data_IF_572077981716
#
_entry.id   IF_572077981716
#
_cell.length_a   1.000
_cell.length_b   1.000
_cell.length_c   1.000
_cell.angle_alpha   90.00
_cell.angle_beta   90.00
_cell.angle_gamma   90.00
#
_symmetry.space_group_name_H-M   'P 1'
#
loop_
_entity.id
_entity.type
_entity.pdbx_description
1 polymer ?
#
# COMPACT_ATOMS: atom_id res chain seq x y z
N UNK A 1 -5.46 -35.76 -16.51
CA UNK A 1 -4.82 -35.11 -15.23
C UNK A 1 -5.74 -33.91 -14.47
N UNK A 2 -6.05 -34.13 -13.75
CA UNK A 2 -6.89 -32.83 -12.66
C UNK A 2 -5.80 -31.64 -12.93
N UNK A 3 -6.38 -30.30 -13.33
CA UNK A 3 -5.55 -29.48 -13.07
C UNK A 3 -5.71 -29.21 -11.48
N UNK A 4 -5.26 -28.97 -10.92
CA UNK A 4 -4.48 -28.87 -9.26
C UNK A 4 -4.17 -27.57 -9.27
N UNK A 5 -5.05 -26.48 -9.17
CA UNK A 5 -4.99 -24.99 -9.05
C UNK A 5 -4.13 -24.47 -7.92
N UNK A 6 -3.94 -23.38 -8.22
CA UNK A 6 -2.65 -22.61 -6.90
C UNK A 6 -3.70 -22.64 -5.40
N UNK A 7 -3.70 -23.70 -4.11
CA UNK A 7 -4.91 -22.96 -3.54
C UNK A 7 -3.79 -22.41 -2.70
N UNK A 8 -2.53 -21.86 -2.91
CA UNK A 8 -1.63 -20.69 -2.05
C UNK A 8 -2.30 -19.16 -2.91
N UNK A 9 -2.21 -18.88 -3.97
CA UNK A 9 -2.79 -18.02 -4.81
C UNK A 9 -4.28 -17.61 -4.30
N UNK A 10 -4.90 -18.65 -4.36
CA UNK A 10 -6.29 -18.78 -3.81
C UNK A 10 -6.36 -18.11 -2.61
N UNK A 11 -5.69 -18.95 -1.39
CA UNK A 11 -5.41 -18.05 0.00
C UNK A 11 -5.19 -16.92 -0.24
N UNK A 12 -4.08 -16.58 -0.52
CA UNK A 12 -3.19 -15.32 -0.44
C UNK A 12 -3.88 -14.28 -1.30
N UNK A 13 -5.10 -14.34 -2.07
CA UNK A 13 -5.57 -13.69 -2.72
C UNK A 13 -6.87 -13.16 -2.04
N UNK A 14 -7.30 -13.98 -1.44
CA UNK A 14 -8.54 -13.46 -0.09
C UNK A 14 -7.60 -13.01 0.64
N UNK A 15 -6.98 -13.00 1.29
CA UNK A 15 -6.37 -12.52 2.09
C UNK A 15 -5.48 -10.86 1.58
N UNK A 16 -5.16 -10.47 0.36
CA UNK A 16 -5.08 -9.19 -0.26
C UNK A 16 -6.53 -8.67 -0.43
N UNK A 17 -7.25 -9.15 -1.16
CA UNK A 17 -8.54 -8.90 -0.94
C UNK A 17 -9.40 -8.32 0.58
N UNK A 18 -9.14 -8.88 1.42
CA UNK A 18 -9.60 -8.30 3.18
C UNK A 18 -8.86 -7.51 3.14
N UNK A 19 -7.22 -7.85 2.96
CA UNK A 19 -6.24 -6.47 3.32
C UNK A 19 -6.64 -5.16 2.30
N UNK A 20 -6.63 -5.40 1.60
CA UNK A 20 -7.05 -4.33 0.48
C UNK A 20 -8.53 -3.47 0.93
N UNK A 21 -9.04 -3.93 1.50
CA UNK A 21 -10.47 -3.43 1.99
C UNK A 21 -10.31 -2.97 3.29
N UNK A 22 -9.61 -3.16 4.29
CA UNK A 22 -9.08 -2.82 5.27
C UNK A 22 -8.25 -1.21 5.39
N UNK A 23 -7.34 -1.66 4.37
CA UNK A 23 -6.61 -0.77 3.44
C UNK A 23 -7.35 0.61 2.90
N UNK A 24 -8.39 0.51 2.21
CA UNK A 24 -9.52 1.05 1.55
C UNK A 24 -9.87 2.38 2.33
N UNK A 25 -10.48 1.26 3.84
CA UNK A 25 -11.09 2.25 4.90
C UNK A 25 -10.10 3.03 5.86
N UNK A 26 -8.92 2.23 5.82
CA UNK A 26 -7.85 3.28 6.54
C UNK A 26 -7.54 4.58 5.94
N UNK A 27 -6.87 4.25 4.50
CA UNK A 27 -6.88 5.36 3.70
C UNK A 27 -7.89 7.01 3.61
N UNK A 28 -9.23 6.02 3.27
CA UNK A 28 -10.33 6.93 3.77
C UNK A 28 -10.43 8.15 4.87
N UNK A 29 -9.67 7.16 6.09
CA UNK A 29 -9.79 7.83 7.61
C UNK A 29 -8.45 8.68 7.36
N UNK A 30 -7.30 7.99 7.16
CA UNK A 30 -6.21 8.97 6.31
C UNK A 30 -6.08 10.46 5.92
N UNK A 31 -7.39 10.24 4.62
CA UNK A 31 -7.24 11.45 3.72
C UNK A 31 -8.27 12.37 5.10
N UNK A 32 -9.26 12.07 5.64
CA UNK A 32 -9.63 13.25 6.23
C UNK A 32 -8.98 13.55 7.11
N UNK A 33 -8.01 12.88 7.67
CA UNK A 33 -7.29 13.57 9.02
C UNK A 33 -6.51 14.47 8.50
N UNK A 34 -5.73 14.17 7.16
CA UNK A 34 -4.95 14.88 6.03
C UNK A 34 -5.48 16.23 5.93
N UNK A 35 -6.93 16.37 5.80
CA UNK A 35 -7.64 17.33 5.14
C UNK A 35 -8.01 18.06 6.34
N UNK A 36 -7.93 17.68 7.37
CA UNK A 36 -8.13 18.44 8.84
C UNK A 36 -6.85 19.37 9.24
N UNK A 37 -6.47 18.46 9.22
CA UNK A 37 -4.70 18.88 9.20
C UNK A 37 -4.48 20.04 8.55
N UNK A 38 -4.66 19.73 7.27
CA UNK A 38 -4.47 20.88 6.09
C UNK A 38 -5.25 22.38 6.21
N UNK A 39 -6.18 22.07 6.93
CA UNK A 39 -7.35 23.18 7.30
C UNK A 39 -7.06 23.81 8.26
N UNK A 40 -6.41 23.18 9.52
CA UNK A 40 -5.91 23.50 10.13
C UNK A 40 -4.25 24.82 10.21
N UNK A 41 -3.45 23.59 9.56
CA UNK A 41 -2.46 24.45 9.23
C UNK A 41 -2.62 26.01 8.29
N UNK A 42 -3.61 26.20 7.03
CA UNK A 42 -4.04 27.43 6.88
C UNK A 42 -4.24 28.51 7.59
N UNK A 43 -4.51 28.65 9.03
CA UNK A 43 -4.66 29.29 10.27
C UNK A 43 -2.80 29.70 10.41
N UNK A 44 -2.62 31.06 10.25
CA UNK A 44 -1.44 30.77 10.18
C UNK A 44 -0.35 30.91 11.67
N UNK A 45 -1.37 31.19 12.93
CA UNK A 45 -0.74 31.23 14.61
C UNK A 45 -0.90 29.56 14.80
N UNK A 46 -1.50 28.78 13.89
CA UNK A 46 -1.30 27.24 13.94
C UNK A 46 -0.04 26.72 13.15
N UNK A 47 0.11 27.23 11.82
CA UNK A 47 1.38 27.06 10.48
C UNK A 47 2.45 27.74 11.35
N UNK A 48 2.62 28.87 12.45
CA UNK A 48 3.56 29.50 13.05
C UNK A 48 4.15 28.44 14.06
N UNK A 49 3.44 28.22 14.92
CA UNK A 49 3.75 27.37 16.12
C UNK A 49 3.99 25.96 15.80
N UNK A 50 3.28 25.25 14.18
CA UNK A 50 4.51 23.87 14.26
C UNK A 50 5.28 24.25 13.24
N UNK A 51 5.55 25.54 13.19
CA UNK A 51 6.89 25.84 12.03
C UNK A 51 8.30 25.46 13.14
N UNK A 52 7.90 26.70 14.36
CA UNK A 52 8.58 26.80 15.50
C UNK A 52 9.15 25.31 16.17
N UNK A 53 7.71 24.66 16.47
CA UNK A 53 8.01 23.15 16.93
C UNK A 53 8.98 22.15 15.90
N UNK A 54 9.19 22.49 14.64
CA UNK A 54 9.77 21.81 13.80
C UNK A 54 11.10 22.03 13.48
N UNK A 55 11.30 23.44 14.03
CA UNK A 55 12.80 24.06 14.12
C UNK A 55 13.39 23.94 15.39
N UNK A 56 12.59 23.76 16.58
CA UNK A 56 13.19 23.18 17.62
C UNK A 56 13.89 21.90 17.34
N UNK A 57 13.33 20.78 16.46
CA UNK A 57 13.64 19.44 16.55
C UNK A 57 14.44 19.65 15.38
N UNK A 58 14.79 20.15 15.06
CA UNK A 58 16.09 20.77 13.79
C UNK A 58 15.74 20.42 12.49
N UNK A 59 14.49 20.03 12.27
CA UNK A 59 13.59 20.20 10.58
C UNK A 59 13.82 21.75 9.84
N UNK A 60 14.41 21.99 9.15
CA UNK A 60 14.60 22.97 8.31
C UNK A 60 13.59 23.58 7.76
N UNK A 61 12.46 23.27 8.11
CA UNK A 61 11.41 23.13 7.14
C UNK A 61 10.18 23.49 7.08
N UNK A 62 9.26 24.52 6.28
CA UNK A 62 8.06 25.10 6.52
C UNK A 62 7.09 23.32 6.27
N UNK A 63 5.84 23.78 7.23
CA UNK A 63 5.14 22.72 7.07
C UNK A 63 4.54 22.32 5.62
N UNK A 64 4.48 23.48 4.66
CA UNK A 64 4.19 23.19 3.13
C UNK A 64 4.65 21.52 2.35
N UNK A 65 5.91 21.26 2.76
CA UNK A 65 6.58 20.15 1.83
C UNK A 65 6.18 19.18 2.88
N UNK A 66 5.82 19.07 4.18
CA UNK A 66 5.47 18.07 4.88
C UNK A 66 3.89 17.81 4.53
N UNK A 67 3.05 18.13 4.29
CA UNK A 67 1.57 18.51 3.85
C UNK A 67 1.94 17.91 2.24
N UNK A 68 2.46 17.78 1.45
CA UNK A 68 2.72 17.49 0.15
C UNK A 68 2.91 16.14 0.09
N UNK A 69 3.85 16.07 1.47
CA UNK A 69 4.65 14.30 1.26
C UNK A 69 2.96 13.30 2.02
N UNK A 70 2.23 14.07 1.98
CA UNK A 70 1.30 13.48 3.54
C UNK A 70 -0.15 13.36 2.09
N UNK A 71 -0.22 14.45 1.56
CA UNK A 71 -1.34 13.74 0.49
C UNK A 71 -0.88 12.80 -0.76
N UNK A 72 0.69 13.15 -1.11
CA UNK A 72 1.18 12.03 -1.77
C UNK A 72 0.68 10.67 -1.19
N UNK A 73 1.28 10.23 -0.01
CA UNK A 73 0.96 9.46 0.22
C UNK A 73 -0.43 8.54 0.74
N UNK A 74 -1.43 9.80 0.89
CA UNK A 74 -2.75 9.15 0.83
C UNK A 74 -3.09 8.69 -0.17
N UNK A 75 -2.48 9.35 -1.75
CA UNK A 75 -2.95 9.26 -2.89
C UNK A 75 -2.55 7.57 -3.36
N UNK A 76 -0.98 6.93 -2.95
CA UNK A 76 -0.31 5.84 -3.23
C UNK A 76 -1.09 4.96 -2.32
N UNK A 77 -1.40 5.01 -1.20
CA UNK A 77 -2.23 4.17 -0.42
C UNK A 77 -3.35 3.93 -0.88
N UNK A 78 -4.11 4.80 -1.11
CA UNK A 78 -5.69 4.55 -2.37
C UNK A 78 -5.42 3.90 -3.84
N UNK A 79 -4.24 4.44 -3.92
CA UNK A 79 -4.34 3.62 -5.39
C UNK A 79 -3.37 2.22 -5.11
N UNK A 80 -3.09 1.71 -4.37
CA UNK A 80 -2.51 0.70 -3.63
C UNK A 80 -3.74 -0.65 -3.21
N UNK A 81 -4.54 0.52 -2.45
CA UNK A 81 -5.45 -0.51 -1.74
C UNK A 81 -6.62 -1.09 -2.84
N UNK A 82 -6.71 0.38 -3.84
CA UNK A 82 -7.53 -0.29 -5.09
C UNK A 82 -6.97 -2.00 -6.14
N UNK A 83 -5.45 -1.47 -5.95
CA UNK A 83 -4.53 -2.75 -6.86
C UNK A 83 -4.99 -3.89 -5.42
N UNK A 84 -4.83 -3.75 -5.22
CA UNK A 84 -4.53 -5.24 -3.82
C UNK A 84 -6.48 -5.73 -4.26
N UNK A 85 -7.65 -4.90 -3.73
CA UNK A 85 -8.48 -5.47 -4.12
C UNK A 85 -8.94 -6.36 -5.62
N UNK A 86 -8.13 -5.53 -6.28
CA UNK A 86 -8.50 -5.79 -7.82
C UNK A 86 -7.67 -7.95 -7.97
N UNK A 87 -6.37 -7.48 -7.47
CA UNK A 87 -5.45 -8.69 -7.32
C UNK A 87 -6.35 -9.80 -6.81
N UNK A 88 -6.77 -9.47 -5.88
CA UNK A 88 -7.18 -10.28 -4.81
C UNK A 88 -8.69 -11.46 -5.32
N UNK A 89 -8.99 -10.27 -6.05
CA UNK A 89 -10.92 -10.55 -6.62
C UNK A 89 -10.39 -11.67 -7.68
N UNK A 90 -9.29 -11.37 -8.54
CA UNK A 90 -8.92 -11.78 -9.76
C UNK A 90 -7.96 -13.18 -9.54
N UNK A 91 -7.27 -13.22 -8.58
CA UNK A 91 -6.51 -14.24 -8.08
C UNK A 91 -7.58 -14.89 -7.58
N UNK A 92 -8.55 -14.92 -6.59
CA UNK A 92 -9.84 -15.55 -6.23
C UNK A 92 -10.61 -16.23 -7.39
N UNK A 93 -10.68 -15.80 -8.29
CA UNK A 93 -11.23 -16.26 -9.74
C UNK A 93 -10.41 -16.59 -10.65
N UNK A 94 -9.31 -16.90 -10.68
CA UNK A 94 -8.34 -17.19 -11.35
C UNK A 94 -7.17 -18.71 -10.82
N UNK A 95 -7.38 -18.34 -9.92
CA UNK A 95 -6.65 -19.43 -9.36
C UNK A 95 -6.66 -20.81 -9.54
N UNK A 96 -6.90 -21.87 -10.70
CA UNK A 96 -6.89 -22.80 -11.28
C UNK A 96 -6.92 -22.38 -12.55
N UNK A 97 -6.99 -20.97 -13.41
CA UNK A 97 -6.61 -20.79 -14.35
C UNK A 97 -5.47 -20.21 -15.07
N UNK A 98 -4.31 -21.48 -15.27
CA UNK A 98 -2.87 -20.97 -15.87
C UNK A 98 -2.91 -20.12 -16.72
N UNK A 99 -4.05 -19.80 -17.72
CA UNK A 99 -3.67 -18.77 -18.49
C UNK A 99 -3.74 -17.42 -18.60
N UNK A 100 -4.11 -17.31 -16.83
CA UNK A 100 -4.17 -16.07 -15.90
C UNK A 100 -3.16 -15.27 -15.30
N UNK A 101 -2.43 -16.49 -15.36
CA UNK A 101 -1.47 -16.51 -14.11
C UNK A 101 -0.31 -15.36 -14.65
N UNK A 102 0.23 -15.55 -15.95
CA UNK A 102 0.71 -13.95 -16.37
C UNK A 102 0.23 -12.64 -15.91
N UNK A 103 -0.74 -12.05 -16.25
CA UNK A 103 -1.61 -11.27 -15.66
C UNK A 103 -1.55 -10.97 -14.17
N UNK A 104 -1.74 -12.26 -13.37
CA UNK A 104 -1.91 -12.20 -11.88
C UNK A 104 -0.66 -12.12 -11.40
N UNK A 105 0.33 -12.24 -11.97
CA UNK A 105 2.00 -11.96 -11.36
C UNK A 105 1.74 -10.44 -11.67
N UNK A 106 1.90 -10.10 -13.01
CA UNK A 106 2.25 -8.09 -13.26
C UNK A 106 0.90 -7.79 -12.08
N UNK A 107 0.21 -8.01 -11.28
CA UNK A 107 -0.94 -7.33 -10.50
C UNK A 107 -0.09 -7.70 -9.16
N UNK A 108 0.81 -9.03 -8.96
CA UNK A 108 1.42 -8.74 -7.44
C UNK A 108 2.72 -8.33 -7.62
N UNK A 109 3.61 -8.03 -9.15
CA UNK A 109 4.35 -6.95 -8.34
C UNK A 109 4.18 -5.85 -8.65
N UNK A 110 3.02 -5.19 -9.56
CA UNK A 110 2.64 -3.76 -8.77
C UNK A 110 2.09 -3.35 -7.34
N UNK A 111 1.55 -4.34 -7.06
CA UNK A 111 1.42 -4.32 -5.09
C UNK A 111 2.86 -4.31 -4.40
N UNK A 112 3.60 -4.99 -5.29
CA UNK A 112 5.14 -5.04 -4.20
C UNK A 112 5.50 -4.04 -4.32
N UNK A 113 6.00 -3.06 -5.70
CA UNK A 113 6.41 -1.68 -5.94
C UNK A 113 5.52 -0.36 -5.01
N UNK A 114 4.45 -0.87 -5.16
CA UNK A 114 3.35 -0.01 -4.67
C UNK A 114 3.95 0.65 -3.20
N UNK A 115 3.75 -0.87 -2.68
CA UNK A 115 4.34 -1.50 -0.68
C UNK A 115 5.93 -0.64 -0.94
N UNK A 116 6.61 -1.14 -1.28
CA UNK A 116 8.09 -0.47 -1.30
C UNK A 116 7.90 1.39 -1.70
N UNK A 117 7.16 1.59 -2.25
CA UNK A 117 6.94 3.06 -2.56
C UNK A 117 6.32 3.73 -1.45
N UNK A 118 5.69 3.41 -0.97
CA UNK A 118 5.00 3.95 0.55
C UNK A 118 5.64 3.86 1.67
N UNK A 119 6.25 2.58 1.76
CA UNK A 119 7.76 2.62 3.19
C UNK A 119 9.03 3.65 3.23
N UNK A 120 8.92 3.55 1.76
CA UNK A 120 9.84 5.15 1.32
C UNK A 120 9.65 6.01 1.68
N UNK A 121 8.12 6.32 1.76
CA UNK A 121 8.19 7.62 1.52
C UNK A 121 7.75 8.35 3.10
N UNK A 122 6.90 7.28 3.64
CA UNK A 122 6.83 7.00 5.26
C UNK A 122 8.38 7.09 5.74
N UNK A 123 9.28 6.52 5.32
CA UNK A 123 10.40 6.63 6.01
C UNK A 123 11.48 7.87 6.13
N UNK A 124 11.32 8.27 4.97
CA UNK A 124 11.46 9.85 4.26
C UNK A 124 10.57 11.06 5.16
N UNK A 125 9.26 10.72 5.64
CA UNK A 125 8.04 11.40 6.37
C UNK A 125 8.62 12.14 7.65
N UNK A 126 9.82 10.88 8.43
CA UNK A 126 10.48 11.30 9.95
C UNK A 126 9.56 10.28 10.37
N UNK A 127 9.00 9.17 9.89
CA UNK A 127 7.92 8.22 10.50
C UNK A 127 9.12 7.30 11.05
N UNK A 128 10.10 6.99 10.64
CA UNK A 128 11.42 6.12 10.62
C UNK A 128 10.76 4.78 10.06
N UNK A 129 11.92 3.90 9.49
CA UNK A 129 11.99 2.99 9.09
C UNK A 129 11.34 1.88 10.31
N UNK A 130 10.31 1.29 9.50
CA UNK A 130 8.92 0.67 10.04
C UNK A 130 9.33 -1.19 9.66
N UNK A 131 10.69 -1.99 9.83
CA UNK A 131 10.64 -3.02 9.42
C UNK A 131 9.69 -3.92 9.09
N UNK A 132 8.94 -4.02 10.15
CA UNK A 132 7.43 -5.02 10.77
C UNK A 132 6.83 -4.41 9.28
N UNK A 133 6.62 -3.16 8.78
CA UNK A 133 5.79 -2.76 7.60
C UNK A 133 5.88 -3.61 6.68
N UNK A 134 7.33 -3.35 6.12
CA UNK A 134 7.73 -3.07 4.93
C UNK A 134 8.04 -5.48 4.60
N UNK A 135 8.29 -5.91 6.14
CA UNK A 135 7.74 -7.08 5.96
C UNK A 135 6.80 -7.92 5.63
N UNK A 136 5.53 -7.22 6.08
CA UNK A 136 4.32 -7.26 6.34
C UNK A 136 3.21 -6.73 5.05
N UNK A 137 4.08 -5.36 4.30
CA UNK A 137 3.59 -5.02 3.13
C UNK A 137 4.27 -6.01 1.78
N UNK A 138 5.67 -6.75 1.68
CA UNK A 138 5.86 -7.63 0.42
C UNK A 138 5.73 -9.03 0.86
N UNK A 139 5.42 -9.48 2.18
CA UNK A 139 5.24 -11.20 2.49
C UNK A 139 4.15 -11.42 1.24
N UNK A 140 3.14 -10.29 1.47
CA UNK A 140 1.53 -11.14 1.01
C UNK A 140 1.70 -10.70 -0.76
N UNK A 141 2.45 -9.85 -1.44
CA UNK A 141 2.68 -9.63 -2.56
C UNK A 141 3.59 -11.18 -2.92
N UNK A 142 4.39 -11.16 -2.20
CA UNK A 142 5.46 -11.83 -2.38
C UNK A 142 5.10 -13.55 -2.81
N UNK A 143 4.50 -13.92 -1.93
CA UNK A 143 3.43 -15.01 -1.80
C UNK A 143 2.46 -15.42 -2.73
N UNK A 144 1.71 -14.43 -3.44
CA UNK A 144 1.13 -14.06 -4.22
C UNK A 144 1.88 -14.42 -5.36
N UNK A 145 2.85 -13.60 -5.67
CA UNK A 145 3.80 -14.24 -6.98
C UNK A 145 4.08 -15.52 -6.81
N UNK A 146 4.51 -16.19 -5.61
CA UNK A 146 4.45 -17.44 -5.87
C UNK A 146 3.30 -18.38 -6.14
N UNK A 147 2.48 -18.13 -5.63
CA UNK A 147 1.44 -19.01 -5.66
C UNK A 147 1.32 -18.79 -7.10
N UNK A 148 1.25 -17.65 -8.31
CA UNK A 148 0.69 -17.39 -9.67
C UNK A 148 1.77 -18.14 -10.25
N UNK A 149 3.11 -18.26 -9.96
CA UNK A 149 3.89 -18.85 -10.62
C UNK A 149 3.85 -20.53 -10.81
N UNK A 150 3.04 -21.10 -9.42
CA UNK A 150 2.94 -22.31 -9.15
C UNK A 150 1.64 -22.58 -10.27
N UNK A 151 0.83 -21.80 -10.64
CA UNK A 151 -0.13 -21.90 -11.13
C UNK A 151 0.14 -21.89 -12.84
N UNK A 152 1.09 -21.34 -13.21
CA UNK A 152 1.70 -21.35 -14.17
C UNK A 152 2.22 -22.33 -14.99
N UNK A 153 3.03 -23.39 -13.72
CA UNK A 153 3.93 -24.10 -13.56
C UNK A 153 2.74 -25.58 -14.32
N UNK A 154 1.62 -25.40 -13.99
CA UNK A 154 0.71 -26.64 -14.17
C UNK A 154 -0.01 -26.49 -15.95
N UNK A 155 0.09 -25.38 -16.78
CA UNK A 155 -0.38 -25.57 -17.82
C UNK A 155 0.87 -26.25 -18.90
#
# INVERSE_FOLDING_TARGET
>A
MEQKGSMLLKVVSIIMMVGGIIGAVASFIGAVLAGIASAAMAQPEVSDAVNSALAAEGYSNSTGPVMAVIWIAVVIAVAGSVVEIIAGVKGKKNWDNPAAAQTLMIFGIVCAVLSLISNILFATGGMGVQIVSILSGLVIPVLYIVGTVQLKNQA
#
